data_IF_495705033735
#
_entry.id   IF_495705033735
#
_cell.length_a   1.000
_cell.length_b   1.000
_cell.length_c   1.000
_cell.angle_alpha   90.00
_cell.angle_beta   90.00
_cell.angle_gamma   90.00
#
_symmetry.space_group_name_H-M   'P 1'
#
loop_
_entity.id
_entity.type
_entity.pdbx_description
1 polymer ?
#
# COMPACT_ATOMS: atom_id res chain seq x y z
N UNK A 1 8.79 -51.48 -13.23
CA UNK A 1 9.27 -50.05 -13.49
C UNK A 1 10.94 -49.54 -13.15
N UNK A 2 11.28 -49.25 -14.31
CA UNK A 2 12.60 -49.36 -14.48
C UNK A 2 13.02 -47.67 -13.65
N UNK A 3 14.23 -47.91 -13.00
CA UNK A 3 14.68 -46.84 -12.35
C UNK A 3 14.74 -45.57 -12.55
N UNK A 4 15.07 -45.74 -13.98
CA UNK A 4 15.05 -44.28 -15.29
C UNK A 4 13.32 -44.09 -15.03
N UNK A 5 12.73 -44.69 -15.28
CA UNK A 5 11.35 -44.05 -15.48
C UNK A 5 11.01 -43.27 -13.96
N UNK A 6 10.86 -44.03 -12.83
CA UNK A 6 11.44 -43.57 -10.97
C UNK A 6 11.52 -41.82 -11.56
N UNK A 7 13.20 -41.91 -12.19
CA UNK A 7 13.45 -40.50 -11.88
C UNK A 7 13.05 -39.56 -12.95
N UNK A 8 12.55 -39.76 -14.27
CA UNK A 8 11.82 -39.25 -14.96
C UNK A 8 10.48 -38.40 -14.10
N UNK A 9 9.85 -39.66 -13.35
CA UNK A 9 8.32 -39.21 -12.95
C UNK A 9 8.83 -37.96 -11.88
N UNK A 10 9.96 -38.40 -10.77
CA UNK A 10 10.45 -37.63 -9.86
C UNK A 10 10.46 -36.29 -10.54
N UNK A 11 11.39 -36.10 -11.09
CA UNK A 11 11.80 -34.45 -12.03
C UNK A 11 10.99 -34.16 -12.86
N UNK A 12 9.59 -34.58 -13.30
CA UNK A 12 8.48 -34.01 -13.99
C UNK A 12 7.48 -33.33 -12.97
N UNK A 13 7.27 -34.40 -11.72
CA UNK A 13 6.56 -33.60 -10.44
C UNK A 13 7.39 -32.09 -10.03
N UNK A 14 8.77 -32.20 -10.25
CA UNK A 14 9.07 -31.06 -9.74
C UNK A 14 9.32 -29.89 -10.51
N UNK A 15 9.33 -30.34 -11.72
CA UNK A 15 9.14 -29.51 -13.04
C UNK A 15 7.60 -29.22 -12.40
N UNK A 16 6.23 -29.42 -12.52
CA UNK A 16 5.28 -28.83 -12.44
C UNK A 16 5.22 -27.97 -11.28
N UNK A 17 5.64 -28.67 -10.00
CA UNK A 17 5.22 -27.98 -8.64
C UNK A 17 6.27 -26.05 -8.69
N UNK A 18 7.36 -26.34 -9.50
CA UNK A 18 8.17 -24.69 -9.64
C UNK A 18 7.29 -24.20 -10.63
N UNK A 19 6.64 -24.50 -11.58
CA UNK A 19 6.00 -23.84 -13.08
C UNK A 19 4.48 -23.36 -12.22
N UNK A 20 4.03 -24.34 -11.36
CA UNK A 20 2.70 -23.68 -10.63
C UNK A 20 3.28 -22.82 -10.19
N UNK A 21 4.09 -23.11 -8.67
CA UNK A 21 4.62 -22.01 -8.05
C UNK A 21 5.21 -20.60 -9.03
N UNK A 22 5.78 -20.90 -9.86
CA UNK A 22 6.04 -19.62 -10.47
C UNK A 22 4.97 -18.59 -11.52
N UNK A 23 3.50 -19.71 -11.89
CA UNK A 23 2.67 -19.04 -12.24
C UNK A 23 1.73 -18.06 -10.89
N UNK A 24 1.56 -18.85 -9.70
CA UNK A 24 1.43 -18.09 -8.80
C UNK A 24 1.92 -16.94 -8.48
N UNK A 25 3.17 -16.51 -8.75
CA UNK A 25 3.87 -15.29 -8.54
C UNK A 25 3.52 -13.88 -9.76
N UNK A 26 3.24 -14.85 -10.65
CA UNK A 26 3.13 -13.55 -11.68
C UNK A 26 1.40 -13.27 -11.44
N UNK A 27 0.44 -14.10 -10.91
CA UNK A 27 -0.67 -13.47 -10.48
C UNK A 27 -0.88 -13.47 -9.35
N UNK A 28 -0.22 -12.78 -8.11
CA UNK A 28 0.21 -12.27 -7.14
C UNK A 28 0.69 -10.93 -7.31
N UNK A 29 0.09 -10.26 -7.84
CA UNK A 29 0.79 -8.49 -8.01
C UNK A 29 0.05 -8.51 -7.34
N UNK A 30 0.50 -7.97 -6.20
CA UNK A 30 0.16 -6.76 -5.36
C UNK A 30 0.95 -5.50 -5.87
N UNK A 31 0.26 -5.09 -6.32
CA UNK A 31 1.21 -4.14 -7.87
C UNK A 31 1.06 -2.98 -6.51
N UNK A 32 2.32 -2.30 -6.12
CA UNK A 32 2.22 -1.15 -5.32
C UNK A 32 2.25 0.08 -6.62
N UNK A 33 1.20 0.93 -6.33
CA UNK A 33 1.35 1.92 -7.64
C UNK A 33 1.71 3.25 -6.71
N UNK A 34 2.14 3.81 -7.77
CA UNK A 34 1.91 6.02 -6.80
C UNK A 34 0.48 6.19 -7.61
N UNK A 35 0.31 7.27 -7.01
CA UNK A 35 -1.25 8.08 -7.28
C UNK A 35 -1.50 7.85 -8.92
N UNK A 36 -0.20 8.85 -9.30
CA UNK A 36 -0.33 8.88 -10.78
C UNK A 36 -0.38 7.47 -11.95
N UNK A 37 0.12 6.63 -11.37
CA UNK A 37 0.46 5.59 -12.09
C UNK A 37 -0.84 4.59 -11.72
N UNK A 38 -1.48 4.53 -10.80
CA UNK A 38 -2.50 4.34 -10.29
C UNK A 38 -3.89 4.68 -11.49
N UNK A 39 -4.21 6.35 -11.29
CA UNK A 39 -4.59 6.58 -11.76
C UNK A 39 -4.55 6.38 -13.56
N UNK A 40 -2.99 6.15 -13.87
CA UNK A 40 -2.97 5.86 -15.61
C UNK A 40 -3.51 4.89 -15.96
N UNK A 41 -2.66 3.49 -14.84
CA UNK A 41 -3.80 2.52 -15.11
C UNK A 41 -5.00 2.04 -14.54
N UNK A 42 -6.11 3.17 -14.17
CA UNK A 42 -7.56 2.65 -14.08
C UNK A 42 -7.85 1.91 -14.98
N UNK A 43 -7.99 1.65 -15.91
CA UNK A 43 -8.77 1.23 -17.26
C UNK A 43 -8.20 0.20 -17.13
N UNK A 44 -7.36 -0.16 -17.25
CA UNK A 44 -6.58 -1.87 -16.91
C UNK A 44 -6.94 -2.76 -15.41
N UNK A 45 -6.72 -1.67 -14.91
CA UNK A 45 -7.37 -2.16 -13.26
C UNK A 45 -8.40 -2.76 -12.63
N UNK A 46 -9.62 -1.95 -12.90
CA UNK A 46 -10.98 -1.91 -13.01
C UNK A 46 -10.86 -2.18 -11.63
N UNK A 47 -11.84 -3.25 -11.50
CA UNK A 47 -12.06 -3.53 -10.19
C UNK A 47 -11.35 -4.57 -9.44
N UNK A 48 -10.03 -4.76 -9.56
CA UNK A 48 -8.94 -5.26 -8.57
C UNK A 48 -8.53 -4.41 -7.96
N UNK A 49 -8.61 -4.98 -6.82
CA UNK A 49 -7.63 -4.56 -5.80
C UNK A 49 -6.32 -3.89 -5.87
N UNK A 50 -5.94 -3.20 -5.51
CA UNK A 50 -4.73 -2.50 -5.26
C UNK A 50 -3.91 -1.94 -4.57
N UNK A 51 -2.73 -1.58 -3.69
CA UNK A 51 -2.03 -1.09 -3.42
C UNK A 51 -1.70 0.33 -4.21
N UNK A 52 -1.72 1.49 -3.38
CA UNK A 52 -1.80 2.84 -3.95
C UNK A 52 -0.26 3.43 -2.67
N UNK A 53 0.52 4.13 -3.15
CA UNK A 53 1.30 4.65 -1.92
C UNK A 53 1.22 6.30 -2.20
N UNK A 54 1.28 7.32 -1.60
CA UNK A 54 1.42 8.91 -1.84
C UNK A 54 1.20 9.54 -0.50
N UNK A 55 1.08 10.86 -0.70
CA UNK A 55 0.87 11.44 0.38
C UNK A 55 0.02 11.91 0.84
N UNK A 56 -0.39 12.02 1.93
CA UNK A 56 -1.73 12.66 2.34
C UNK A 56 -2.22 14.36 1.96
N UNK A 57 -2.60 14.53 1.48
CA UNK A 57 -2.71 16.38 1.63
C UNK A 57 -3.23 16.85 2.73
N UNK A 58 -2.56 17.96 3.44
CA UNK A 58 -2.99 18.18 4.64
C UNK A 58 -4.13 19.28 4.50
N UNK A 59 -5.01 19.35 5.17
CA UNK A 59 -6.55 20.00 5.57
C UNK A 59 -7.33 19.47 4.81
N UNK A 60 -7.45 18.08 3.97
CA UNK A 60 -8.37 17.54 3.09
C UNK A 60 -9.24 16.50 3.93
N UNK A 61 -8.43 15.90 4.92
CA UNK A 61 -9.11 14.80 5.81
C UNK A 61 -10.35 15.37 6.35
N UNK A 62 -11.68 14.30 6.36
CA UNK A 62 -12.67 14.72 6.55
C UNK A 62 -13.33 13.62 7.26
N UNK A 63 -13.33 13.36 8.83
CA UNK A 63 -14.22 11.64 9.04
C UNK A 63 -15.87 12.39 9.39
N UNK A 64 -16.24 11.29 9.35
CA UNK A 64 -17.51 11.28 9.28
C UNK A 64 -17.44 9.85 10.25
N UNK A 65 -18.03 10.16 11.98
CA UNK A 65 -18.39 8.75 12.72
C UNK A 65 -19.64 8.11 12.82
N UNK A 66 -20.23 8.97 12.00
CA UNK A 66 -22.10 8.16 11.84
C UNK A 66 -21.94 6.64 10.94
N UNK A 67 -20.72 7.07 9.94
CA UNK A 67 -20.47 6.10 8.50
C UNK A 67 -19.04 5.22 8.68
N UNK A 68 -18.36 6.00 9.71
CA UNK A 68 -17.00 5.76 9.80
C UNK A 68 -16.48 5.89 8.59
N UNK A 69 -16.44 6.49 8.02
CA UNK A 69 -15.59 6.87 6.83
C UNK A 69 -14.67 7.74 6.99
N UNK A 70 -14.09 8.15 6.61
CA UNK A 70 -12.67 9.13 6.33
C UNK A 70 -12.53 9.45 4.98
N UNK A 71 -12.78 10.51 4.41
CA UNK A 71 -12.36 11.06 3.34
C UNK A 71 -11.20 12.09 3.24
N UNK A 72 -10.22 12.13 2.38
CA UNK A 72 -9.08 12.61 1.99
C UNK A 72 -8.41 12.54 0.61
N UNK A 73 -7.42 13.46 0.75
CA UNK A 73 -7.14 13.35 -0.79
C UNK A 73 -5.59 12.85 -1.12
N UNK A 74 -4.87 12.13 -1.47
CA UNK A 74 -3.74 12.02 -1.76
C UNK A 74 -2.94 12.29 -2.74
N UNK A 75 -1.57 12.48 -2.83
CA UNK A 75 -0.89 13.19 -4.14
C UNK A 75 0.26 12.42 -3.89
N UNK A 76 1.27 11.89 -5.36
CA UNK A 76 2.39 12.17 -5.04
C UNK A 76 3.57 13.14 -6.01
N UNK A 77 2.89 14.02 -5.82
CA UNK A 77 3.45 15.53 -6.54
C UNK A 77 3.09 15.40 -8.06
N UNK A 78 2.95 14.46 -8.29
CA UNK A 78 2.12 14.58 -9.92
C UNK A 78 0.69 14.89 -9.85
N UNK A 79 -0.05 13.99 -9.14
CA UNK A 79 -1.08 13.66 -9.52
C UNK A 79 -2.13 13.39 -8.19
N UNK A 80 -3.30 13.68 -7.92
CA UNK A 80 -4.17 13.51 -6.79
C UNK A 80 -5.08 12.89 -6.98
N UNK A 81 -6.01 11.85 -6.62
CA UNK A 81 -6.73 11.37 -6.11
C UNK A 81 -7.58 11.51 -5.14
N UNK A 82 -9.13 11.32 -4.74
CA UNK A 82 -9.64 11.04 -3.39
C UNK A 82 -9.71 9.97 -3.11
N UNK A 83 -9.68 9.81 -2.05
CA UNK A 83 -9.60 8.66 -1.48
C UNK A 83 -10.83 8.39 -0.29
N UNK A 84 -11.44 7.37 -0.41
CA UNK A 84 -12.26 7.03 0.58
C UNK A 84 -12.38 5.67 1.65
N UNK A 85 -11.49 5.51 2.87
CA UNK A 85 -11.28 5.07 3.53
C UNK A 85 -12.53 4.61 4.42
N UNK A 86 -13.07 3.44 4.48
CA UNK A 86 -14.05 2.62 5.40
C UNK A 86 -13.48 1.84 6.51
N UNK A 87 -14.05 2.54 7.27
CA UNK A 87 -12.87 1.54 8.89
C UNK A 87 -13.04 2.12 10.36
N UNK A 88 -11.93 1.75 10.80
CA UNK A 88 -12.06 2.80 12.36
C UNK A 88 -10.77 3.43 11.80
N UNK A 89 -10.83 4.92 12.68
CA UNK A 89 -10.55 6.01 12.41
C UNK A 89 -8.76 6.04 12.75
N UNK A 90 -7.94 5.92 11.78
CA UNK A 90 -6.58 6.06 11.71
C UNK A 90 -6.18 7.05 12.75
N UNK A 91 -5.05 6.77 13.64
CA UNK A 91 -4.23 7.62 14.73
C UNK A 91 -3.60 8.59 13.60
N UNK A 92 -3.67 9.50 13.23
CA UNK A 92 -3.54 10.63 12.05
C UNK A 92 -2.72 11.98 13.31
N UNK A 93 -1.57 12.48 13.57
CA UNK A 93 -1.17 13.45 14.34
C UNK A 93 -2.02 14.61 13.37
N UNK A 94 -2.39 15.90 14.21
CA UNK A 94 -3.44 16.70 13.28
C UNK A 94 -1.86 17.72 12.55
N UNK A 95 -1.11 18.05 13.49
CA UNK A 95 -0.22 19.23 12.79
C UNK A 95 0.80 18.12 11.64
N UNK A 96 0.27 17.03 11.11
CA UNK A 96 1.75 16.37 10.30
C UNK A 96 1.58 17.34 8.81
N UNK A 97 2.34 17.87 8.45
CA UNK A 97 2.73 18.69 7.09
C UNK A 97 2.53 17.59 6.05
N UNK A 98 3.27 16.48 6.12
CA UNK A 98 3.09 15.65 5.22
C UNK A 98 3.07 13.75 5.79
N UNK A 99 2.28 13.13 5.74
CA UNK A 99 1.86 12.03 6.00
C UNK A 99 2.17 10.86 4.61
N UNK A 100 3.08 10.32 4.89
CA UNK A 100 3.10 8.79 3.88
C UNK A 100 1.88 7.86 4.31
N UNK A 101 1.07 7.72 3.27
CA UNK A 101 0.28 7.11 3.18
C UNK A 101 -0.17 5.81 2.27
N UNK A 102 -0.32 4.72 2.53
CA UNK A 102 -0.92 3.65 1.98
C UNK A 102 -1.63 3.28 2.60
N UNK A 103 -2.62 2.99 0.87
CA UNK A 103 -3.83 2.72 0.91
C UNK A 103 -4.14 1.46 -0.14
N UNK A 104 -4.75 0.59 0.68
CA UNK A 104 -5.22 -0.85 -0.31
C UNK A 104 -6.72 -0.92 -0.36
N UNK A 105 -7.10 -0.58 -1.79
CA UNK A 105 -8.50 -0.65 -1.94
C UNK A 105 -8.95 -0.72 -3.71
N UNK A 106 -10.36 -0.65 -4.31
CA UNK A 106 -10.29 -0.93 -5.61
C UNK A 106 -10.65 0.94 -6.25
N UNK A 107 -10.71 1.19 -6.99
CA UNK A 107 -11.49 1.82 -8.13
C UNK A 107 -12.92 1.81 -8.01
N UNK A 108 -13.38 3.12 -7.54
CA UNK A 108 -15.20 2.71 -7.44
C UNK A 108 -15.34 4.32 -8.44
N UNK A 109 -15.68 4.64 -9.46
CA UNK A 109 -16.05 5.19 -10.67
C UNK A 109 -14.78 6.23 -10.11
N UNK A 110 -14.83 7.18 -10.25
CA UNK A 110 -13.86 8.81 -10.05
C UNK A 110 -13.00 8.34 -8.25
N UNK A 111 -13.28 7.81 -7.33
CA UNK A 111 -13.01 7.78 -6.32
C UNK A 111 -12.51 6.31 -5.58
N UNK A 112 -10.92 6.34 -5.06
CA UNK A 112 -10.08 5.32 -4.50
C UNK A 112 -11.25 4.98 -3.24
N UNK A 113 -11.55 3.77 -3.24
CA UNK A 113 -12.44 3.05 -1.97
C UNK A 113 -11.42 2.37 -1.25
N UNK A 114 -10.71 2.20 -0.25
CA UNK A 114 -9.64 2.08 0.95
C UNK A 114 -10.41 1.21 1.94
N UNK A 115 -9.69 -0.16 2.03
CA UNK A 115 -10.56 -0.94 2.92
C UNK A 115 -9.18 -1.07 3.78
N UNK A 116 -7.74 -0.87 3.64
CA UNK A 116 -6.77 -0.76 4.30
C UNK A 116 -6.41 0.38 4.42
N UNK A 117 -5.45 0.78 5.16
CA UNK A 117 -4.86 1.93 4.97
C UNK A 117 -3.58 2.01 6.21
N UNK A 118 -2.42 2.67 5.89
CA UNK A 118 -1.41 2.60 6.80
C UNK A 118 -1.05 3.97 6.47
N UNK A 119 -0.68 4.51 7.78
CA UNK A 119 0.15 5.86 7.76
C UNK A 119 1.66 5.92 8.43
N UNK A 120 2.32 6.14 7.95
CA UNK A 120 3.60 6.48 8.19
C UNK A 120 4.75 8.13 8.50
N UNK A 121 4.86 8.17 9.35
CA UNK A 121 5.52 9.30 9.72
C UNK A 121 6.59 9.54 9.38
N UNK A 122 7.69 9.43 8.44
CA UNK A 122 8.92 9.27 8.14
C UNK A 122 10.00 9.96 8.85
N UNK A 123 9.19 11.28 8.93
CA UNK A 123 10.02 12.81 9.33
C UNK A 123 10.36 12.77 10.93
N UNK A 124 9.36 12.15 11.87
CA UNK A 124 9.35 12.54 13.11
C UNK A 124 10.66 11.33 13.74
N UNK A 125 10.79 9.89 13.36
CA UNK A 125 11.90 9.23 13.83
C UNK A 125 13.05 9.91 13.24
N UNK A 126 13.23 10.38 12.43
CA UNK A 126 15.01 10.85 11.75
C UNK A 126 15.50 12.11 12.24
N UNK A 127 14.31 12.63 13.15
CA UNK A 127 14.36 13.87 14.00
C UNK A 127 14.91 13.71 15.47
N UNK A 128 13.99 12.45 16.39
CA UNK A 128 14.39 11.90 17.47
C UNK A 128 15.43 11.18 17.77
N UNK A 129 16.40 10.73 16.20
CA UNK A 129 17.34 9.58 16.64
C UNK A 129 18.79 10.85 16.75
N UNK A 130 18.58 12.07 16.17
CA UNK A 130 19.41 13.29 16.91
C UNK A 130 19.55 13.60 17.99
N UNK A 131 18.55 13.04 19.06
CA UNK A 131 19.04 13.90 20.37
C UNK A 131 20.27 12.96 20.48
N UNK A 132 20.95 13.57 20.38
CA UNK A 132 22.74 13.18 20.66
C UNK A 132 22.54 12.75 22.39
N UNK A 133 22.70 11.55 22.38
CA UNK A 133 22.93 11.21 24.25
C UNK A 133 23.93 11.81 24.90
N UNK A 134 24.75 12.83 23.98
CA UNK A 134 26.12 13.82 24.98
C UNK A 134 25.28 14.87 25.41
N UNK A 135 24.22 15.19 24.43
CA UNK A 135 23.34 16.54 25.43
C UNK A 135 22.58 16.64 26.46
N UNK A 136 22.15 14.92 26.30
CA UNK A 136 21.45 14.46 27.66
C UNK A 136 22.58 14.34 29.07
N UNK A 137 23.43 14.24 29.31
CA UNK A 137 24.68 13.67 29.69
C UNK A 137 25.20 14.60 30.52
N UNK A 138 24.94 16.58 29.97
CA UNK A 138 25.41 17.43 30.31
C UNK A 138 25.08 18.14 31.23
N UNK A 139 24.14 17.81 32.17
CA UNK A 139 23.76 18.38 33.62
C UNK A 139 24.33 17.50 34.73
#
# INVERSE_FOLDING_TARGET
MNKKTRLLFGVSIIVVLLGYMGYMQLTADSSLFEVSGALAAKEKIGDKPITVNGTLVPGTDKWDPATKTLTFKMTDGVATMNVVYIGDKPNMPAEAVSIQTIVTGQFNNNVFQAFRMLTKCPSTYAGNNLVDPSKTASK
#
